data_IF_143567631547
#
_entry.id   IF_143567631547
#
_cell.length_a   1.000
_cell.length_b   1.000
_cell.length_c   1.000
_cell.angle_alpha   90.00
_cell.angle_beta   90.00
_cell.angle_gamma   90.00
#
_symmetry.space_group_name_H-M   'P 1'
#
loop_
_entity.id
_entity.type
_entity.pdbx_description
1 polymer ?
#
# COMPACT_ATOMS: atom_id res chain seq x y z
N UNK A 1 12.66 -11.81 3.68
CA UNK A 1 12.51 -13.33 2.95
C UNK A 1 13.34 -13.81 1.78
N UNK A 2 13.79 -14.52 1.38
CA UNK A 2 14.55 -14.86 0.14
C UNK A 2 13.93 -16.32 -0.34
N UNK A 3 13.99 -15.98 -1.21
CA UNK A 3 13.35 -16.82 -2.62
C UNK A 3 14.50 -18.47 -1.97
N UNK A 4 13.89 -19.47 -1.29
CA UNK A 4 14.39 -20.44 -1.74
C UNK A 4 14.48 -21.52 -2.78
N UNK A 5 14.85 -20.73 -4.06
CA UNK A 5 15.09 -21.27 -5.29
C UNK A 5 14.80 -19.85 -5.77
N UNK A 6 16.42 -20.12 -6.79
CA UNK A 6 16.20 -18.72 -8.05
C UNK A 6 15.16 -18.48 -8.43
N UNK A 7 14.60 -17.47 -9.02
CA UNK A 7 13.67 -16.89 -9.21
C UNK A 7 14.40 -16.91 -10.63
N UNK A 8 13.45 -17.85 -11.68
CA UNK A 8 13.80 -17.68 -13.10
C UNK A 8 12.50 -16.46 -14.31
N UNK A 9 13.37 -16.03 -14.97
CA UNK A 9 12.71 -14.95 -15.67
C UNK A 9 12.16 -15.42 -17.24
N UNK A 10 10.94 -14.54 -17.51
CA UNK A 10 10.15 -14.97 -18.72
C UNK A 10 9.34 -13.67 -19.25
N UNK A 11 9.50 -13.43 -20.53
CA UNK A 11 8.14 -12.53 -20.97
C UNK A 11 6.88 -12.47 -20.96
N UNK A 12 6.18 -11.76 -20.30
CA UNK A 12 4.90 -11.66 -20.25
C UNK A 12 4.26 -11.75 -21.91
N UNK A 13 3.09 -12.45 -21.64
CA UNK A 13 2.47 -12.63 -23.14
C UNK A 13 0.92 -12.01 -22.69
N UNK A 14 0.29 -12.21 -21.82
CA UNK A 14 -0.83 -12.29 -21.79
C UNK A 14 -1.46 -12.67 -20.00
N UNK A 15 -1.97 -12.24 -19.08
CA UNK A 15 -2.56 -12.62 -17.94
C UNK A 15 -4.04 -13.00 -18.35
N UNK A 16 -4.78 -13.97 -18.07
CA UNK A 16 -5.99 -14.37 -18.17
C UNK A 16 -6.60 -15.42 -17.27
N UNK A 17 -8.14 -15.35 -17.25
CA UNK A 17 -8.89 -15.66 -16.15
C UNK A 17 -8.44 -15.80 -14.52
N UNK A 18 -8.05 -14.67 -14.45
CA UNK A 18 -7.21 -13.99 -12.92
C UNK A 18 -6.09 -14.93 -12.64
N UNK A 19 -6.08 -15.77 -12.67
CA UNK A 19 -5.09 -17.16 -11.93
C UNK A 19 -3.88 -17.78 -13.26
N UNK A 20 -4.25 -17.21 -14.46
CA UNK A 20 -2.98 -17.71 -15.47
C UNK A 20 -2.72 -16.32 -15.96
N UNK A 21 -1.20 -16.93 -16.63
CA UNK A 21 -0.40 -16.32 -17.51
C UNK A 21 0.30 -16.81 -18.10
N UNK A 22 0.30 -16.77 -19.46
CA UNK A 22 1.16 -17.40 -20.82
C UNK A 22 2.31 -16.30 -21.12
N UNK A 23 3.65 -17.02 -20.95
CA UNK A 23 4.95 -16.51 -20.95
C UNK A 23 5.79 -17.15 -21.94
N UNK A 24 6.80 -15.90 -22.19
CA UNK A 24 7.56 -16.64 -23.04
C UNK A 24 9.10 -16.65 -22.78
N UNK A 25 9.63 -18.17 -22.81
CA UNK A 25 11.41 -18.07 -22.09
C UNK A 25 12.27 -17.28 -23.37
N UNK A 26 13.53 -17.40 -22.98
CA UNK A 26 14.65 -16.79 -23.86
C UNK A 26 14.82 -17.92 -24.94
N UNK A 27 14.39 -18.81 -24.34
CA UNK A 27 15.05 -20.27 -25.64
C UNK A 27 13.13 -19.89 -26.67
N UNK A 28 12.76 -19.63 -26.44
CA UNK A 28 11.20 -19.14 -27.33
C UNK A 28 10.17 -20.11 -27.13
N UNK A 29 10.05 -20.68 -26.41
CA UNK A 29 9.08 -22.31 -25.64
C UNK A 29 8.47 -20.94 -24.97
N UNK A 30 6.65 -21.11 -24.78
CA UNK A 30 5.69 -20.80 -24.37
C UNK A 30 5.34 -21.48 -23.33
N UNK A 31 4.89 -21.22 -22.13
CA UNK A 31 4.24 -21.74 -21.34
C UNK A 31 3.19 -20.92 -19.96
N UNK A 32 2.72 -21.68 -19.48
CA UNK A 32 1.65 -21.41 -18.26
C UNK A 32 1.98 -20.82 -17.26
N UNK A 33 1.91 -20.01 -16.84
CA UNK A 33 2.19 -19.58 -15.04
C UNK A 33 0.84 -19.34 -14.27
N UNK A 34 1.26 -19.62 -12.89
CA UNK A 34 -0.20 -19.81 -12.04
C UNK A 34 -0.17 -18.20 -11.68
N UNK A 35 -1.20 -17.58 -11.69
CA UNK A 35 -1.17 -15.68 -11.08
C UNK A 35 -1.73 -16.35 -9.72
N UNK A 36 -1.14 -15.96 -8.74
CA UNK A 36 -1.68 -16.04 -7.27
C UNK A 36 -2.02 -14.54 -6.81
N UNK A 37 -3.29 -14.23 -7.86
CA UNK A 37 -3.10 -12.71 -7.53
C UNK A 37 -4.59 -12.54 -7.95
N UNK A 38 -5.92 -12.51 -7.29
CA UNK A 38 -7.49 -12.47 -8.08
C UNK A 38 -7.48 -10.78 -8.28
N UNK A 39 -6.88 -9.78 -8.01
CA UNK A 39 -7.08 -8.48 -8.47
C UNK A 39 -7.02 -7.90 -9.65
N UNK A 40 -7.29 -6.63 -9.80
CA UNK A 40 -7.22 -6.11 -11.25
C UNK A 40 -6.02 -6.42 -12.09
N UNK A 41 -4.61 -5.96 -10.26
CA UNK A 41 -3.08 -5.89 -11.35
C UNK A 41 -2.77 -4.90 -11.88
N UNK A 42 -3.67 -3.88 -12.00
CA UNK A 42 -3.79 -2.88 -13.03
C UNK A 42 -2.08 -2.11 -13.13
N UNK A 43 -1.39 -2.33 -14.14
CA UNK A 43 -0.24 -1.40 -13.86
C UNK A 43 0.68 -2.78 -13.62
N UNK A 44 0.07 -4.21 -13.57
CA UNK A 44 1.31 -5.23 -12.85
C UNK A 44 1.96 -6.11 -14.09
N UNK A 45 0.91 -6.44 -14.92
CA UNK A 45 0.28 -7.21 -15.81
C UNK A 45 0.54 -7.07 -17.32
N UNK A 46 1.33 -5.71 -17.99
CA UNK A 46 1.76 -5.46 -19.36
C UNK A 46 2.15 -6.61 -20.06
N UNK A 47 1.84 -7.20 -21.36
CA UNK A 47 2.13 -7.48 -22.34
C UNK A 47 3.99 -6.77 -22.04
N UNK A 48 4.58 -7.90 -22.57
CA UNK A 48 5.94 -7.34 -23.06
C UNK A 48 7.11 -7.28 -21.53
N UNK A 49 6.47 -6.95 -20.33
CA UNK A 49 7.31 -7.00 -18.87
C UNK A 49 7.77 -8.05 -18.50
N UNK A 50 8.71 -8.29 -17.92
CA UNK A 50 9.99 -9.13 -17.73
C UNK A 50 8.80 -9.23 -15.88
N UNK A 51 8.64 -11.45 -16.12
CA UNK A 51 8.15 -11.82 -14.91
C UNK A 51 9.05 -12.65 -14.69
N UNK A 52 8.79 -12.96 -13.22
CA UNK A 52 9.86 -13.83 -12.06
C UNK A 52 9.44 -14.81 -11.72
N UNK A 53 9.57 -16.08 -12.07
CA UNK A 53 8.58 -17.12 -10.81
C UNK A 53 9.42 -18.10 -10.49
N UNK A 54 8.92 -18.69 -9.44
CA UNK A 54 9.07 -19.72 -8.47
C UNK A 54 8.92 -21.20 -9.18
N UNK A 55 9.60 -22.31 -9.15
CA UNK A 55 9.05 -23.62 -9.52
C UNK A 55 8.93 -24.15 -8.31
N UNK A 56 7.38 -24.88 -7.76
CA UNK A 56 7.18 -26.21 -6.87
C UNK A 56 7.32 -27.60 -7.29
N UNK A 57 7.90 -28.33 -6.48
CA UNK A 57 8.38 -29.39 -6.93
C UNK A 57 7.50 -31.06 -6.53
N UNK A 58 6.01 -29.90 -6.05
CA UNK A 58 4.90 -30.61 -5.64
C UNK A 58 4.47 -31.17 -7.24
N UNK A 59 4.14 -32.30 -7.24
CA UNK A 59 3.84 -33.17 -8.40
C UNK A 59 2.55 -33.41 -8.96
N UNK A 60 1.64 -32.62 -7.69
CA UNK A 60 -0.02 -32.27 -7.59
C UNK A 60 -0.42 -31.03 -8.39
N UNK A 61 0.52 -30.30 -9.13
CA UNK A 61 0.44 -29.11 -9.09
C UNK A 61 0.36 -29.15 -11.06
N UNK A 62 -0.83 -28.70 -11.23
CA UNK A 62 -1.31 -28.58 -12.37
C UNK A 62 -0.13 -27.79 -13.52
N UNK A 63 0.21 -26.71 -12.55
CA UNK A 63 1.04 -25.46 -12.81
C UNK A 63 1.89 -25.33 -12.11
N UNK A 64 3.17 -25.69 -11.86
CA UNK A 64 4.55 -25.66 -10.67
C UNK A 64 5.18 -24.31 -11.15
N UNK A 65 5.13 -23.74 -11.76
CA UNK A 65 5.06 -22.79 -12.07
C UNK A 65 4.41 -21.36 -11.54
N UNK A 66 4.87 -20.85 -10.55
CA UNK A 66 4.30 -19.46 -9.76
C UNK A 66 5.14 -18.10 -10.23
N UNK A 67 3.83 -17.08 -10.77
CA UNK A 67 4.42 -15.94 -11.07
C UNK A 67 4.65 -14.94 -9.61
N UNK A 68 5.83 -14.89 -9.17
CA UNK A 68 5.93 -13.69 -7.89
C UNK A 68 6.22 -12.14 -8.21
N UNK A 69 6.99 -12.39 -9.37
CA UNK A 69 7.28 -10.80 -9.71
C UNK A 69 7.23 -10.44 -10.83
N UNK A 70 6.87 -8.91 -11.10
CA UNK A 70 7.19 -8.39 -11.97
C UNK A 70 8.67 -7.17 -12.36
N UNK A 71 8.93 -7.03 -13.09
CA UNK A 71 9.94 -6.11 -13.50
C UNK A 71 9.25 -5.51 -14.93
N UNK A 72 8.49 -3.75 -14.86
CA UNK A 72 7.84 -3.42 -15.91
C UNK A 72 8.64 -3.25 -16.36
N UNK A 73 8.68 -2.45 -17.99
CA UNK A 73 9.60 -1.69 -18.88
C UNK A 73 10.05 -0.68 -18.45
N UNK A 74 9.36 0.12 -17.23
CA UNK A 74 10.30 1.29 -16.69
C UNK A 74 11.63 0.99 -15.93
N UNK A 75 11.52 -0.66 -15.64
CA UNK A 75 12.49 -0.83 -14.39
C UNK A 75 11.86 -0.92 -12.67
N UNK A 76 10.39 -0.84 -13.21
CA UNK A 76 9.70 -0.97 -11.90
C UNK A 76 9.67 -2.26 -11.33
N UNK A 77 10.00 -2.37 -10.04
CA UNK A 77 9.56 -3.91 -9.55
C UNK A 77 8.51 -4.45 -8.44
N UNK A 78 8.01 -5.27 -8.91
CA UNK A 78 6.41 -5.03 -8.13
C UNK A 78 6.59 -6.92 -7.90
N UNK A 79 6.10 -6.84 -6.79
CA UNK A 79 5.49 -8.29 -6.00
C UNK A 79 4.11 -8.57 -6.30
N UNK A 80 3.80 -9.33 -7.80
CA UNK A 80 2.12 -9.39 -7.83
C UNK A 80 1.64 -10.73 -6.97
N UNK A 81 2.46 -11.40 -6.23
CA UNK A 81 2.14 -12.79 -5.63
C UNK A 81 1.71 -11.85 -4.26
N UNK A 82 0.17 -11.88 -3.84
CA UNK A 82 -0.28 -10.94 -2.77
C UNK A 82 -0.09 -12.00 -1.15
N UNK A 83 0.28 -12.96 -1.55
CA UNK A 83 0.35 -14.04 -0.44
C UNK A 83 1.87 -13.66 0.80
N UNK A 84 2.39 -12.93 -0.27
CA UNK A 84 3.76 -12.85 0.42
C UNK A 84 3.55 -11.80 1.54
N UNK A 85 2.38 -10.70 1.19
CA UNK A 85 2.31 -10.07 2.39
C UNK A 85 2.48 -9.87 3.78
N UNK A 86 1.43 -11.20 4.31
CA UNK A 86 1.46 -11.86 5.26
C UNK A 86 3.04 -12.19 5.94
N UNK A 87 3.52 -13.12 4.93
CA UNK A 87 4.86 -13.45 5.59
C UNK A 87 5.97 -12.71 5.72
N UNK A 88 5.53 -11.34 4.56
CA UNK A 88 7.02 -10.47 4.94
C UNK A 88 6.46 -9.38 6.33
N UNK A 89 5.23 -9.42 6.96
CA UNK A 89 5.29 -8.68 7.72
C UNK A 89 5.55 -9.51 9.08
N UNK A 90 5.25 -10.60 8.93
CA UNK A 90 5.53 -11.98 9.89
C UNK A 90 7.18 -11.80 10.07
N UNK A 91 8.18 -12.03 8.93
CA UNK A 91 9.59 -11.75 9.41
C UNK A 91 9.94 -10.56 9.81
N UNK A 92 9.39 -8.87 9.55
CA UNK A 92 10.04 -7.91 9.74
C UNK A 92 9.48 -8.02 11.57
N UNK A 93 8.63 -8.18 12.10
CA UNK A 93 7.71 -8.05 13.20
C UNK A 93 8.88 -9.12 14.15
N UNK A 94 9.29 -10.37 13.51
CA UNK A 94 10.32 -11.17 14.11
C UNK A 94 11.47 -10.60 14.77
N UNK A 95 11.79 -10.23 13.30
CA UNK A 95 13.36 -9.33 13.43
C UNK A 95 13.37 -7.99 14.09
N UNK A 96 12.23 -7.55 14.57
CA UNK A 96 12.03 -6.24 15.17
C UNK A 96 11.97 -5.00 14.30
N UNK A 97 11.65 -5.35 12.98
CA UNK A 97 12.36 -3.98 12.12
C UNK A 97 11.02 -2.86 11.83
N UNK A 98 9.82 -3.14 12.18
CA UNK A 98 8.66 -2.42 12.19
C UNK A 98 8.55 -1.86 14.03
N UNK A 99 9.51 -0.55 13.82
CA UNK A 99 9.61 0.04 15.52
C UNK A 99 8.18 0.20 16.14
N UNK A 100 7.35 0.20 15.15
CA UNK A 100 5.70 1.15 15.93
C UNK A 100 4.95 -0.02 16.18
N UNK A 101 5.23 -1.62 15.93
CA UNK A 101 4.82 -2.77 16.70
C UNK A 101 5.66 -3.13 17.23
N UNK A 102 6.40 -3.29 17.81
CA UNK A 102 7.49 -3.52 18.84
C UNK A 102 6.99 -3.70 20.38
N UNK A 103 7.60 -4.17 21.35
CA UNK A 103 7.23 -4.52 23.17
C UNK A 103 6.23 -5.16 22.55
N UNK A 104 5.80 -6.41 21.74
CA UNK A 104 4.86 -7.51 22.07
C UNK A 104 5.85 -9.35 22.08
N UNK A 105 4.86 -9.84 22.76
CA UNK A 105 6.01 -11.14 23.36
C UNK A 105 5.40 -11.72 22.69
N UNK A 106 4.34 -12.05 22.17
CA UNK A 106 3.47 -13.18 20.79
C UNK A 106 3.13 -12.69 20.06
N UNK A 107 3.64 -13.47 18.90
CA UNK A 107 2.76 -13.19 17.43
C UNK A 107 2.20 -14.51 16.99
N UNK A 108 1.11 -14.22 16.86
CA UNK A 108 0.01 -15.21 16.11
C UNK A 108 -0.85 -14.78 14.92
N UNK A 109 -0.94 -16.06 13.90
CA UNK A 109 -1.06 -16.23 12.57
C UNK A 109 -2.53 -16.33 12.54
N UNK A 110 -3.33 -15.68 11.62
CA UNK A 110 -4.59 -16.42 10.89
C UNK A 110 -5.92 -16.39 12.30
N UNK A 111 -5.79 -16.01 13.42
CA UNK A 111 -6.35 -15.97 14.47
C UNK A 111 -7.95 -15.28 14.26
N UNK A 112 -8.87 -16.65 14.55
CA UNK A 112 -10.64 -15.99 14.29
C UNK A 112 -10.75 -14.89 14.78
N UNK A 113 -11.55 -14.34 14.56
CA UNK A 113 -11.75 -12.54 15.34
C UNK A 113 -13.15 -11.74 14.74
N UNK A 114 -13.48 -11.34 15.67
CA UNK A 114 -15.24 -10.34 15.18
C UNK A 114 -16.12 -11.12 15.43
N UNK A 115 -17.05 -10.69 15.13
CA UNK A 115 -18.90 -11.70 15.02
C UNK A 115 -19.23 -12.00 13.46
N UNK A 116 -18.00 -11.67 12.24
CA UNK A 116 -18.87 -11.77 11.03
C UNK A 116 -17.52 -13.48 10.71
N UNK A 117 -16.93 -14.36 11.12
CA UNK A 117 -16.44 -15.15 11.02
C UNK A 117 -15.05 -14.72 9.99
N UNK A 118 -14.53 -13.59 10.28
CA UNK A 118 -13.20 -13.00 9.98
C UNK A 118 -11.73 -13.63 10.57
N UNK A 119 -10.81 -13.85 9.95
CA UNK A 119 -9.25 -14.50 10.70
C UNK A 119 -8.55 -12.69 10.58
N UNK A 120 -8.02 -12.78 11.54
CA UNK A 120 -7.08 -11.42 11.39
C UNK A 120 -5.86 -12.04 10.91
N UNK A 121 -4.92 -11.51 10.14
CA UNK A 121 -3.96 -11.92 9.53
C UNK A 121 -2.91 -12.10 10.89
N UNK A 122 -2.90 -11.35 11.43
CA UNK A 122 -1.42 -11.25 12.73
C UNK A 122 -2.05 -10.41 13.97
N UNK A 123 -2.31 -11.24 14.98
CA UNK A 123 -1.90 -11.25 16.23
C UNK A 123 -0.92 -11.15 16.96
N UNK A 124 -0.50 -9.62 17.93
CA UNK A 124 -0.03 -9.87 18.64
C UNK A 124 -0.34 -9.07 20.12
N UNK A 125 0.38 -9.96 21.17
CA UNK A 125 0.21 -9.77 22.22
C UNK A 125 1.32 -10.02 23.44
N UNK A 126 1.14 -9.13 24.59
CA UNK A 126 1.99 -9.05 26.09
C UNK A 126 1.19 -9.06 26.92
N UNK A 127 1.79 -9.07 28.19
CA UNK A 127 0.84 -8.82 29.79
C UNK A 127 0.45 -7.55 29.91
N UNK A 128 1.74 -6.63 29.51
CA UNK A 128 0.97 -5.20 29.90
C UNK A 128 0.52 -4.11 29.08
N UNK A 129 -0.17 -4.93 27.97
CA UNK A 129 -0.33 -3.67 26.62
C UNK A 129 -1.67 -4.60 26.08
N UNK A 130 -2.29 -3.90 25.43
CA UNK A 130 -3.64 -4.33 24.65
C UNK A 130 -3.32 -5.48 23.50
N UNK A 131 -3.95 -6.54 23.57
CA UNK A 131 -3.82 -6.90 22.04
C UNK A 131 -4.13 -6.21 20.77
N UNK A 132 -2.79 -6.80 20.17
CA UNK A 132 -2.64 -5.97 18.35
C UNK A 132 -3.16 -6.35 16.99
N UNK A 133 -4.40 -6.67 17.28
CA UNK A 133 -4.71 -7.00 15.96
C UNK A 133 -3.96 -6.64 14.13
N UNK A 134 -3.91 -6.97 13.25
CA UNK A 134 -3.21 -6.32 12.33
C UNK A 134 -3.44 -6.87 10.90
N UNK A 135 -4.45 -6.52 10.37
CA UNK A 135 -4.68 -6.89 9.28
C UNK A 135 -4.17 -6.31 8.01
N UNK A 136 -3.14 -7.22 7.29
CA UNK A 136 -2.33 -6.71 5.99
C UNK A 136 -2.99 -6.76 4.85
N UNK A 137 -2.86 -5.64 4.13
CA UNK A 137 -3.25 -4.92 2.71
C UNK A 137 -1.76 -4.70 1.62
N UNK A 138 -1.93 -6.02 0.28
CA UNK A 138 -0.67 -5.23 -0.99
C UNK A 138 -1.41 -4.46 -1.22
N UNK A 139 -0.42 -3.28 -1.60
CA UNK A 139 -0.20 -1.78 -2.44
C UNK A 139 0.62 -2.27 -3.65
N UNK A 140 -0.16 -2.51 -4.52
CA UNK A 140 0.53 -2.12 -6.21
C UNK A 140 0.45 -1.61 -7.04
N UNK A 141 -1.12 -1.05 -6.87
CA UNK A 141 -1.42 0.11 -7.74
C UNK A 141 -0.83 1.20 -7.99
N UNK A 142 -0.11 1.86 -8.65
CA UNK A 142 0.76 2.88 -8.55
C UNK A 142 0.20 3.88 -9.77
N UNK A 143 0.43 5.43 -9.18
CA UNK A 143 -0.61 6.51 -10.42
C UNK A 143 0.52 7.58 -9.54
N UNK A 144 1.54 8.09 -10.15
CA UNK A 144 2.20 9.49 -10.08
C UNK A 144 2.94 9.09 -9.01
N UNK A 145 3.63 7.98 -8.61
CA UNK A 145 4.44 7.84 -7.18
C UNK A 145 3.59 7.82 -6.05
N UNK A 146 2.10 7.78 -6.30
CA UNK A 146 0.81 7.82 -5.23
C UNK A 146 0.79 6.17 -5.41
N UNK A 147 1.37 5.57 -4.10
CA UNK A 147 0.26 4.17 -4.16
C UNK A 147 -1.08 4.15 -3.56
N UNK A 148 -2.16 3.49 -4.26
CA UNK A 148 -3.68 2.90 -3.64
C UNK A 148 -4.07 1.78 -3.41
N UNK A 149 -5.00 1.82 -2.51
CA UNK A 149 -5.97 0.59 -2.08
C UNK A 149 -6.93 1.04 -2.14
N UNK A 150 -7.84 0.06 -2.53
CA UNK A 150 -8.25 -0.92 -3.61
C UNK A 150 -7.90 -0.52 -4.77
N UNK A 151 -7.39 -1.60 -5.68
CA UNK A 151 -7.10 -1.23 -7.00
C UNK A 151 -8.64 -2.08 -8.12
N UNK A 152 -9.64 -2.45 -7.04
CA UNK A 152 -10.73 -2.52 -7.51
C UNK A 152 -11.88 -2.34 -6.55
N UNK A 153 -13.30 -2.15 -6.41
CA UNK A 153 -14.33 -2.25 -5.46
C UNK A 153 -14.31 -3.34 -4.59
N UNK A 154 -13.92 -3.49 -3.13
CA UNK A 154 -13.36 -4.70 -2.64
C UNK A 154 -14.55 -4.56 -1.00
N UNK A 155 -15.49 -5.42 -1.57
CA UNK A 155 -17.02 -5.96 -0.56
C UNK A 155 -15.93 -6.29 1.08
N UNK A 156 -14.70 -7.09 0.83
CA UNK A 156 -14.35 -7.82 2.04
C UNK A 156 -13.31 -6.65 2.58
N UNK A 157 -12.77 -6.22 2.15
CA UNK A 157 -12.00 -4.73 2.28
C UNK A 157 -12.57 -3.75 3.28
N UNK A 158 -13.83 -3.38 2.65
CA UNK A 158 -15.01 -3.05 3.43
C UNK A 158 -15.47 -3.54 5.23
N UNK A 159 -15.55 -4.97 4.53
CA UNK A 159 -15.46 -6.07 6.19
C UNK A 159 -14.72 -5.59 6.98
N UNK A 160 -13.11 -5.92 6.27
CA UNK A 160 -12.63 -5.99 7.78
C UNK A 160 -12.54 -4.70 8.19
N UNK A 161 -12.43 -4.01 7.85
CA UNK A 161 -12.26 -2.17 8.12
C UNK A 161 -13.40 -2.13 9.10
N UNK A 162 -14.73 -2.50 9.28
CA UNK A 162 -15.05 -2.26 10.38
C UNK A 162 -15.39 -3.49 11.41
N UNK A 163 -14.34 -4.59 11.14
CA UNK A 163 -14.12 -5.42 12.41
C UNK A 163 -12.78 -4.96 12.97
N UNK A 164 -12.20 -4.09 12.52
CA UNK A 164 -10.28 -3.68 12.95
C UNK A 164 -11.65 -2.45 14.15
N UNK A 165 -12.70 -1.36 13.40
CA UNK A 165 -12.95 -0.90 14.50
C UNK A 165 -13.92 -1.42 15.59
N UNK A 166 -14.29 -2.14 15.34
CA UNK A 166 -15.18 -3.33 16.73
C UNK A 166 -13.95 -3.82 17.52
N UNK A 167 -12.67 -3.99 17.19
CA UNK A 167 -11.93 -4.63 17.62
C UNK A 167 -11.15 -3.15 19.04
N UNK A 168 -11.52 -1.87 18.01
CA UNK A 168 -10.66 -0.30 19.15
C UNK A 168 -12.26 -0.04 19.78
N UNK A 169 -12.85 0.06 19.70
CA UNK A 169 -13.94 -0.19 20.65
C UNK A 169 -14.03 -1.48 21.48
N UNK A 170 -13.81 -2.48 21.59
CA UNK A 170 -14.26 -3.52 22.80
C UNK A 170 -12.47 -3.11 23.63
N UNK A 171 -11.59 -2.02 23.52
CA UNK A 171 -10.09 -1.78 23.78
C UNK A 171 -9.18 -2.40 23.36
N UNK A 172 -9.08 -2.89 22.59
CA UNK A 172 -7.78 -3.56 21.55
C UNK A 172 -6.99 -2.62 20.81
N UNK A 173 -5.96 -2.62 20.82
CA UNK A 173 -5.26 -1.81 19.38
C UNK A 173 -5.39 -2.47 17.77
N UNK A 174 -5.66 -1.75 17.05
CA UNK A 174 -6.18 -2.42 15.85
C UNK A 174 -5.36 -1.54 14.26
N UNK A 175 -4.71 -2.37 13.89
CA UNK A 175 -3.91 -1.97 13.08
C UNK A 175 -4.38 -2.02 11.58
N UNK A 176 -4.52 -1.57 10.61
CA UNK A 176 -4.15 -1.67 9.06
C UNK A 176 -3.14 -1.13 8.26
N UNK A 177 -2.13 -2.22 7.78
CA UNK A 177 -0.96 -2.95 7.66
C UNK A 177 -0.83 -2.57 6.12
N UNK A 178 -0.34 -1.90 5.29
CA UNK A 178 0.26 -1.72 4.12
C UNK A 178 1.60 -2.21 3.58
N UNK A 179 1.34 -3.61 3.42
CA UNK A 179 2.57 -3.79 2.73
C UNK A 179 2.60 -3.32 1.06
N UNK A 180 3.80 -2.39 0.77
CA UNK A 180 4.12 -1.67 -0.08
C UNK A 180 4.73 -2.21 -1.31
N UNK A 181 4.28 -2.91 -2.15
CA UNK A 181 4.88 -4.04 -3.25
C UNK A 181 5.22 -3.64 -4.44
N UNK A 182 5.34 -2.62 -4.59
CA UNK A 182 5.83 -1.68 -6.42
C UNK A 182 6.43 -0.88 -5.77
N UNK A 183 8.18 -0.97 -6.10
CA UNK A 183 8.96 -0.15 -6.02
C UNK A 183 9.02 1.90 -6.16
N UNK A 184 7.86 1.81 -7.16
CA UNK A 184 8.14 3.08 -7.64
C UNK A 184 6.70 4.01 -7.05
N UNK A 185 6.46 3.49 -5.67
CA UNK A 185 5.74 3.89 -4.87
C UNK A 185 6.54 4.59 -3.28
N UNK A 186 5.75 6.14 -3.24
CA UNK A 186 6.61 6.82 -2.50
C UNK A 186 5.71 7.23 -1.05
N UNK A 187 4.12 7.04 -1.15
CA UNK A 187 3.12 7.35 -0.59
C UNK A 187 1.92 6.58 -0.97
N UNK A 188 1.00 6.35 0.34
CA UNK A 188 -0.22 5.67 -0.14
C UNK A 188 -1.45 6.30 0.25
N UNK A 189 -2.70 6.25 -0.46
CA UNK A 189 -3.75 6.83 0.05
C UNK A 189 -4.66 5.70 -0.62
N UNK A 190 -6.59 5.73 0.12
CA UNK A 190 -7.25 5.25 -0.11
C UNK A 190 -7.37 5.25 -1.86
N UNK A 191 -7.86 4.37 -2.83
CA UNK A 191 -8.69 5.18 -3.58
C UNK A 191 -9.82 5.26 -3.97
N UNK A 192 -10.17 6.68 -3.47
CA UNK A 192 -11.46 7.10 -3.28
C UNK A 192 -12.50 6.69 -4.74
N UNK A 193 -11.59 6.80 -5.50
CA UNK A 193 -12.04 6.97 -7.22
C UNK A 193 -12.44 5.25 -8.06
N UNK A 194 -11.99 4.28 -7.11
CA UNK A 194 -12.25 3.18 -7.27
C UNK A 194 -13.17 2.73 -5.94
N UNK A 195 -13.00 2.73 -4.94
CA UNK A 195 -13.88 2.53 -4.19
C UNK A 195 -14.04 3.62 -3.11
N UNK A 196 -15.17 4.45 -3.22
CA UNK A 196 -15.39 5.36 -2.36
C UNK A 196 -15.98 4.95 -0.86
N UNK A 197 -16.72 4.05 -1.06
CA UNK A 197 -16.92 3.32 0.30
C UNK A 197 -15.79 2.93 1.36
N UNK A 198 -14.88 1.92 0.81
CA UNK A 198 -13.79 1.55 1.15
C UNK A 198 -13.16 2.83 2.38
N UNK A 199 -12.87 4.11 1.14
CA UNK A 199 -12.25 5.44 1.92
C UNK A 199 -12.64 6.09 2.39
N UNK A 200 -14.25 6.18 2.61
CA UNK A 200 -14.78 6.81 3.64
C UNK A 200 -14.68 5.73 4.89
N UNK A 201 -15.09 4.55 4.94
CA UNK A 201 -15.00 3.44 6.07
C UNK A 201 -13.29 3.63 6.25
N UNK A 202 -12.43 3.68 5.95
CA UNK A 202 -11.04 4.13 6.36
C UNK A 202 -10.82 5.28 7.18
N UNK A 203 -11.58 6.15 6.77
CA UNK A 203 -11.54 7.59 7.07
C UNK A 203 -11.75 7.44 8.50
N UNK A 204 -13.01 6.53 9.19
CA UNK A 204 -14.15 6.65 9.71
C UNK A 204 -13.10 5.90 10.99
N UNK A 205 -12.43 5.09 10.42
CA UNK A 205 -11.69 3.56 10.94
C UNK A 205 -10.61 4.08 12.08
N UNK A 206 -9.87 5.16 10.83
CA UNK A 206 -8.69 6.57 11.40
C UNK A 206 -9.21 7.48 12.78
N UNK A 207 -10.64 7.93 12.22
CA UNK A 207 -11.46 8.40 13.37
C UNK A 207 -11.51 8.14 14.97
N UNK A 208 -11.97 7.00 14.73
CA UNK A 208 -12.19 6.25 16.13
C UNK A 208 -10.77 4.96 16.56
N UNK A 209 -9.72 5.50 16.33
CA UNK A 209 -8.63 4.94 16.37
C UNK A 209 -7.61 3.70 15.94
N UNK A 210 -8.41 3.01 14.69
CA UNK A 210 -7.37 1.95 13.94
C UNK A 210 -6.31 2.67 12.99
N UNK A 211 -4.91 2.47 13.26
CA UNK A 211 -3.81 2.89 13.11
C UNK A 211 -3.35 2.47 11.51
N UNK A 212 -2.71 3.52 10.65
CA UNK A 212 -2.54 2.62 9.39
C UNK A 212 -0.84 3.22 9.17
N UNK A 213 -0.26 1.94 9.13
CA UNK A 213 0.67 1.67 8.50
C UNK A 213 1.40 1.38 7.52
N UNK A 214 2.44 2.06 6.67
CA UNK A 214 2.56 1.65 5.05
C UNK A 214 4.04 1.35 5.28
N UNK A 215 4.44 0.50 4.88
CA UNK A 215 6.02 -0.03 4.77
C UNK A 215 6.49 -0.31 3.32
N UNK A 216 8.00 0.42 2.78
CA UNK A 216 7.78 0.18 1.37
C UNK A 216 8.94 -1.54 1.39
N UNK A 217 9.01 -1.96 0.34
CA UNK A 217 9.38 -3.31 0.16
C UNK A 217 10.71 -3.20 -0.86
N UNK A 218 12.13 -3.59 -0.35
CA UNK A 218 13.35 -4.03 -1.37
C UNK A 218 12.72 -5.15 -2.00
N UNK A 219 12.12 -5.38 -3.59
CA UNK A 219 12.30 -6.40 -4.23
C UNK A 219 13.28 -6.72 -5.23
N UNK A 220 13.81 -7.73 -5.42
CA UNK A 220 14.93 -8.27 -6.03
C UNK A 220 14.53 -9.92 -6.22
N UNK A 221 15.22 -10.05 -7.36
CA UNK A 221 15.41 -11.70 -7.49
C UNK A 221 14.98 -13.01 -6.50
N UNK A 222 16.43 -12.16 -5.79
CA UNK A 222 16.47 -12.86 -4.62
C UNK A 222 16.06 -12.92 -3.21
N UNK A 223 14.97 -11.95 -3.58
CA UNK A 223 13.90 -11.69 -2.22
C UNK A 223 13.60 -10.76 -1.75
N UNK A 224 12.84 -10.38 -0.85
CA UNK A 224 12.01 -9.09 -0.86
C UNK A 224 12.00 -8.85 0.48
N UNK A 225 12.01 -7.91 1.07
CA UNK A 225 12.14 -7.18 2.62
C UNK A 225 11.97 -6.15 2.61
N UNK A 226 10.48 -5.85 4.02
CA UNK A 226 9.96 -4.73 4.26
C UNK A 226 11.27 -3.68 4.90
N UNK A 227 11.16 -2.69 4.42
CA UNK A 227 12.61 -1.51 4.85
C UNK A 227 12.31 -0.30 5.16
N UNK A 228 11.16 0.84 4.81
CA UNK A 228 11.54 1.98 5.63
C UNK A 228 9.70 1.92 5.61
N UNK A 229 8.75 2.76 6.79
CA UNK A 229 7.96 3.54 6.63
C UNK A 229 7.93 4.12 5.49
N UNK A 230 6.35 4.58 5.02
CA UNK A 230 6.00 5.28 3.68
C UNK A 230 4.64 6.10 4.31
N UNK A 231 4.90 7.19 4.21
CA UNK A 231 3.37 8.22 4.57
C UNK A 231 2.55 7.56 3.98
N UNK A 232 1.08 7.75 5.19
CA UNK A 232 -0.39 7.48 4.44
C UNK A 232 -0.75 8.89 4.50
N UNK A 233 -1.44 8.97 3.28
CA UNK A 233 -1.87 10.25 3.41
C UNK A 233 -3.99 10.25 3.52
N UNK A 234 -3.88 10.71 4.73
CA UNK A 234 -5.23 10.99 4.84
C UNK A 234 -5.86 11.95 4.25
N UNK A 235 -7.24 11.58 3.17
CA UNK A 235 -7.58 13.07 2.83
C UNK A 235 -7.95 13.48 3.71
N UNK A 236 -7.51 14.52 4.70
CA UNK A 236 -7.82 14.97 5.59
C UNK A 236 -8.45 16.55 4.64
N UNK A 237 -9.77 16.90 5.15
CA UNK A 237 -10.47 18.15 4.72
C UNK A 237 -10.04 19.14 4.71
N UNK A 238 -9.08 19.52 4.40
CA UNK A 238 -8.47 20.72 5.03
C UNK A 238 -8.83 21.74 3.88
N UNK A 239 -9.45 22.70 4.33
CA UNK A 239 -10.52 23.49 3.39
C UNK A 239 -8.83 24.97 3.39
N UNK A 240 -9.58 26.31 2.97
CA UNK A 240 -8.59 27.36 2.45
C UNK A 240 -7.74 27.01 1.48
N UNK A 241 -8.22 27.12 0.35
CA UNK A 241 -7.49 28.32 -0.34
C UNK A 241 -7.34 29.80 0.08
N UNK A 242 -6.19 30.07 0.14
CA UNK A 242 -5.57 31.53 0.71
C UNK A 242 -6.03 32.14 -1.09
N UNK A 243 -6.79 32.93 -1.17
CA UNK A 243 -6.53 33.36 -2.11
C UNK A 243 -5.83 35.00 -1.04
N UNK A 244 -4.87 34.86 -1.45
CA UNK A 244 -4.00 36.33 -1.42
C UNK A 244 -4.82 37.22 -1.59
N UNK A 245 -5.18 38.00 -0.73
CA UNK A 245 -5.83 39.51 -1.29
C UNK A 245 -4.61 40.27 -1.40
N UNK A 246 -4.47 40.43 -2.89
CA UNK A 246 -3.72 41.55 -3.75
C UNK A 246 -4.17 42.86 -3.02
N UNK A 247 -3.23 43.78 -2.23
CA UNK A 247 -3.00 44.81 -2.32
C UNK A 247 -4.34 46.05 -2.72
N UNK A 248 -5.02 46.07 -1.10
CA UNK A 248 -5.62 48.22 -0.99
C UNK A 248 -4.32 48.98 -1.87
N UNK A 249 -4.75 49.51 -2.64
CA UNK A 249 -3.21 51.10 -2.57
C UNK A 249 -4.26 52.00 -1.75
N UNK A 250 -3.47 52.18 -0.80
CA UNK A 250 -3.29 53.68 0.37
C UNK A 250 -2.24 54.55 -0.31
N UNK A 251 -3.16 55.62 -1.15
CA UNK A 251 -2.45 56.88 -1.73
C UNK A 251 -1.36 57.39 -0.63
N UNK A 252 -0.10 57.67 -0.76
CA UNK A 252 0.59 58.39 -0.03
C UNK A 252 0.47 60.23 -0.90
N UNK A 253 -0.08 60.87 0.10
CA UNK A 253 0.03 62.22 -0.07
C UNK A 253 1.11 62.87 0.60
N UNK A 254 1.99 63.74 -0.38
CA UNK A 254 3.30 64.23 1.05
C UNK A 254 2.83 65.59 1.10
N UNK A 255 3.53 66.69 2.17
CA UNK A 255 2.84 67.33 3.17
C UNK A 255 3.60 68.69 2.51
N UNK A 256 2.55 69.29 2.00
CA UNK A 256 2.59 70.62 1.43
C UNK A 256 3.53 71.95 2.40
N UNK A 257 4.47 72.51 2.01
CA UNK A 257 5.04 73.19 3.29
C UNK A 257 4.50 74.88 2.76
N UNK A 258 4.88 75.64 3.15
CA UNK A 258 4.06 77.17 2.84
C UNK A 258 5.29 77.97 2.11
N UNK A 259 5.82 78.48 1.25
CA UNK A 259 6.18 80.04 0.65
C UNK A 259 5.55 81.25 0.63
N UNK A 260 5.74 82.37 1.50
CA UNK A 260 5.37 83.48 1.49
C UNK A 260 6.20 84.36 0.11
N UNK A 261 6.21 85.05 -0.33
CA UNK A 261 6.88 86.33 -0.91
C UNK A 261 5.90 87.08 -1.25
N UNK A 262 5.22 88.45 -1.00
CA UNK A 262 5.23 90.08 -1.56
C UNK A 262 5.65 90.13 -2.92
N UNK A 263 4.86 90.86 -4.07
CA UNK A 263 4.44 92.15 -3.85
C UNK A 263 4.06 92.83 -5.09
N UNK A 264 2.97 93.62 -5.25
CA UNK A 264 2.63 94.71 -6.06
C UNK A 264 2.60 94.48 -7.90
N UNK A 265 1.73 94.98 -8.20
CA UNK A 265 1.01 96.23 -8.47
C UNK A 265 -0.39 96.09 -8.37
#
# INVERSE_FOLDING_TARGET
MEFTSPLQSATLIKRYKRFLADVRRPDGQIFTLHCANTGAMTGCATPGDTVWYSISDNPRRKYPATWELTESQTGAWICVNTQRANALLHEALTERRIAELSGYTKLRREVCYGTENSRIDLLLQAEDRPDCYIEVKSVTLLQQGCGYFPDAVSSRGQKHLRELQQQVQSGARAVLFFAVLHSGIERVRAARHIDPHYAQLLAQAGDLGVEVICYAARITPNGITLTQPLPFESSGCSGAENHGEKGESRLNTPPFTPLSSRRQE
#
